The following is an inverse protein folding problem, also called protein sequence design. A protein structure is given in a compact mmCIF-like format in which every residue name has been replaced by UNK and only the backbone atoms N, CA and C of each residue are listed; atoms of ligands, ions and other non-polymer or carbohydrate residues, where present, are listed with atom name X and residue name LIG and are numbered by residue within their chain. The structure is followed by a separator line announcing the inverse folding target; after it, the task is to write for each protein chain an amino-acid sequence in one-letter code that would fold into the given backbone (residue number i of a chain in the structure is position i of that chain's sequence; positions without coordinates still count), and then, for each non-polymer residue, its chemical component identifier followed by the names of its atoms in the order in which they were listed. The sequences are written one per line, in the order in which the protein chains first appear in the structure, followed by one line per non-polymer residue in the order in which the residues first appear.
data_IF_396631647922
#
_entry.id   IF_396631647922
#
_cell.length_a   1.000
_cell.length_b   1.000
_cell.length_c   1.000
_cell.angle_alpha   90.00
_cell.angle_beta   90.00
_cell.angle_gamma   90.00
#
_symmetry.space_group_name_H-M   'P 1'
#
loop_
_entity.id
_entity.type
_entity.pdbx_description
1 polymer ?
#
# COMPACT_ATOMS: atom_id res chain seq x y z
N UNK A 1 1.29 -13.26 -12.27
CA UNK A 1 2.30 -12.75 -11.15
C UNK A 1 1.47 -12.01 -10.31
N UNK A 2 0.52 -10.85 -10.85
CA UNK A 2 -0.32 -9.95 -10.24
C UNK A 2 -0.65 -10.57 -8.52
N UNK A 3 -1.42 -11.40 -9.25
CA UNK A 3 -2.26 -12.08 -7.19
C UNK A 3 -1.22 -12.78 -6.66
N UNK A 4 0.01 -13.25 -6.79
CA UNK A 4 1.33 -13.62 -5.96
C UNK A 4 1.41 -12.24 -4.62
N UNK A 5 1.35 -11.18 -5.77
CA UNK A 5 1.91 -9.77 -4.75
C UNK A 5 0.64 -9.40 -4.18
N UNK A 6 -0.40 -9.52 -4.40
CA UNK A 6 -1.94 -8.82 -4.29
C UNK A 6 -2.00 -10.15 -2.84
N UNK A 7 -1.70 -11.49 -2.88
CA UNK A 7 -1.94 -12.01 -1.96
C UNK A 7 -0.84 -12.35 -0.57
N UNK A 8 0.25 -11.71 -0.71
CA UNK A 8 1.54 -11.34 -0.11
C UNK A 8 1.44 -9.84 1.15
N UNK A 9 0.70 -9.36 0.07
CA UNK A 9 -0.29 -8.02 0.60
C UNK A 9 -0.68 -8.04 1.77
N UNK A 10 -1.99 -8.92 1.18
CA UNK A 10 -3.20 -9.43 2.36
C UNK A 10 -2.74 -10.62 3.55
N UNK A 11 -1.59 -11.09 3.27
CA UNK A 11 -1.01 -11.54 4.00
C UNK A 11 -0.25 -10.92 5.43
N UNK A 12 0.79 -10.16 5.00
CA UNK A 12 0.92 -8.63 5.96
C UNK A 12 0.07 -8.27 6.45
N UNK A 13 -1.27 -7.75 5.70
CA UNK A 13 -2.10 -7.19 6.24
C UNK A 13 -3.03 -7.92 7.32
N UNK A 14 -3.06 -9.15 7.29
CA UNK A 14 -3.90 -10.23 8.00
C UNK A 14 -3.26 -10.93 9.00
N UNK A 15 -1.65 -10.35 9.06
CA UNK A 15 -0.68 -11.53 10.35
C UNK A 15 -0.02 -10.08 10.87
N UNK A 16 0.57 -9.15 10.31
CA UNK A 16 0.85 -7.87 10.97
C UNK A 16 0.43 -7.30 11.31
N UNK A 17 -0.71 -6.29 10.42
CA UNK A 17 -1.57 -5.38 10.50
C UNK A 17 -1.84 -5.22 12.03
N UNK A 18 -2.77 -6.27 12.38
CA UNK A 18 -3.31 -6.24 14.12
C UNK A 18 -2.69 -5.91 14.57
N UNK A 19 -1.66 -6.08 14.97
CA UNK A 19 0.05 -6.04 15.96
C UNK A 19 0.30 -4.54 15.61
N UNK A 20 0.28 -3.71 14.46
CA UNK A 20 0.48 -2.70 14.22
C UNK A 20 -0.70 -1.49 14.39
N UNK A 21 -0.36 0.08 15.81
CA UNK A 21 -1.36 0.99 15.12
C UNK A 21 -1.24 1.28 13.79
N UNK A 22 -2.57 2.13 13.60
CA UNK A 22 -2.69 2.65 12.55
C UNK A 22 -1.55 3.82 11.57
N UNK A 23 -0.55 3.11 11.19
CA UNK A 23 0.22 4.50 10.65
C UNK A 23 0.32 5.25 9.87
N UNK A 24 -0.91 4.93 8.96
CA UNK A 24 -0.81 5.02 7.31
C UNK A 24 -1.50 6.57 7.84
N UNK A 25 -0.78 7.63 7.31
CA UNK A 25 -1.05 9.10 7.21
C UNK A 25 -1.84 9.45 5.95
N UNK A 26 -1.67 8.51 4.68
CA UNK A 26 -2.64 8.52 3.62
C UNK A 26 -3.89 7.39 3.64
N UNK A 27 -4.90 8.32 2.48
CA UNK A 27 -6.06 7.80 2.46
C UNK A 27 -6.10 7.76 0.85
N UNK A 28 -6.82 6.36 0.47
CA UNK A 28 -6.63 4.86 1.20
C UNK A 28 -5.48 4.64 1.83
N UNK A 29 -5.18 3.58 2.95
CA UNK A 29 -4.02 2.95 3.25
C UNK A 29 -3.22 2.68 2.09
N UNK A 30 -2.20 2.62 2.52
CA UNK A 30 -0.47 2.00 1.56
C UNK A 30 -0.84 0.45 1.19
N UNK A 31 -1.82 -0.47 2.23
CA UNK A 31 -2.07 -1.55 1.56
C UNK A 31 -3.21 -1.80 0.53
N UNK A 32 -4.09 -0.75 0.95
CA UNK A 32 -4.98 -0.91 -0.34
C UNK A 32 -4.96 -0.12 -1.79
N UNK A 33 -3.87 1.17 -1.24
CA UNK A 33 -3.36 1.54 -2.42
C UNK A 33 -2.50 0.53 -3.29
N UNK A 34 -1.75 -0.05 -3.11
CA UNK A 34 -1.24 -1.23 -2.88
C UNK A 34 -1.25 -1.95 -3.96
N UNK A 35 -2.71 -2.55 -3.40
CA UNK A 35 -3.48 -3.51 -4.36
C UNK A 35 -4.18 -2.64 -5.30
N UNK A 36 -4.74 -1.36 -5.44
CA UNK A 36 -5.07 -0.79 -6.44
C UNK A 36 -4.18 -0.47 -7.77
N UNK A 37 -3.21 -0.28 -6.90
CA UNK A 37 -2.56 0.08 -8.01
C UNK A 37 -1.76 -1.27 -8.76
N UNK A 38 -1.69 -2.15 -7.98
CA UNK A 38 -1.04 -3.72 -8.87
C UNK A 38 -2.21 -4.11 -9.71
N UNK A 39 -3.64 -4.17 -9.10
CA UNK A 39 -4.54 -4.03 -9.92
C UNK A 39 -4.94 -3.21 -11.52
N UNK A 40 -4.50 -1.95 -11.43
CA UNK A 40 -4.41 -1.05 -12.42
C UNK A 40 -3.21 -1.09 -13.90
N UNK A 41 -2.25 -1.40 -12.84
CA UNK A 41 -0.94 -0.78 -13.89
C UNK A 41 0.03 -2.56 -13.54
N UNK A 42 -0.47 -3.02 -12.99
CA UNK A 42 0.38 -4.68 -12.98
C UNK A 42 1.33 -4.20 -11.63
N UNK A 43 1.76 -5.66 -11.57
CA UNK A 43 2.69 -6.40 -10.54
C UNK A 43 4.14 -5.22 -10.14
N UNK A 44 4.86 -5.05 -11.41
CA UNK A 44 6.01 -4.03 -11.72
C UNK A 44 5.72 -2.73 -11.41
N UNK A 45 4.58 -2.11 -11.75
CA UNK A 45 4.74 -0.67 -12.00
C UNK A 45 4.06 -0.22 -10.84
N UNK A 46 2.88 -1.32 -10.38
CA UNK A 46 2.01 -0.39 -9.35
C UNK A 46 2.70 -0.87 -7.69
N UNK A 47 3.62 -2.13 -8.04
CA UNK A 47 4.60 -2.28 -6.76
C UNK A 47 5.18 -1.66 -6.59
N UNK A 48 5.95 -0.89 -7.68
CA UNK A 48 7.10 0.33 -7.65
C UNK A 48 6.16 1.65 -7.14
N UNK A 49 4.97 2.02 -6.97
CA UNK A 49 4.03 2.96 -6.98
C UNK A 49 4.01 2.85 -5.16
N UNK A 50 3.40 1.56 -4.55
CA UNK A 50 3.05 1.23 -3.68
C UNK A 50 4.41 1.42 -3.30
N UNK A 51 5.62 0.61 -3.16
CA UNK A 51 6.43 0.71 -2.44
C UNK A 51 7.47 2.52 -2.08
N UNK A 52 6.92 3.42 -2.87
CA UNK A 52 7.41 4.70 -3.25
C UNK A 52 6.92 5.42 -2.10
N UNK A 53 5.48 5.02 -1.68
CA UNK A 53 4.33 5.68 -0.93
C UNK A 53 4.37 5.30 0.25
N UNK A 54 4.98 3.83 0.53
CA UNK A 54 4.71 2.89 1.85
C UNK A 54 6.49 3.92 2.36
N UNK A 55 7.50 4.25 1.34
CA UNK A 55 8.23 5.04 2.19
C UNK A 55 8.22 6.43 2.24
N UNK A 56 7.12 6.63 1.59
CA UNK A 56 6.60 8.32 2.38
C UNK A 56 5.79 8.05 3.35
N UNK A 57 5.30 7.30 3.87
CA UNK A 57 4.64 7.13 5.06
C UNK A 57 5.19 7.16 6.29
N UNK A 58 5.93 8.57 6.35
CA UNK A 58 6.73 8.77 7.72
C UNK A 58 5.91 9.92 8.60
N UNK A 59 6.12 9.96 9.63
CA UNK A 59 5.34 11.01 10.89
C UNK A 59 5.90 12.54 10.40
N UNK A 60 6.55 12.83 9.36
CA UNK A 60 6.84 14.12 9.22
C UNK A 60 6.31 14.66 7.83
N UNK A 61 5.07 13.44 7.11
CA UNK A 61 4.42 13.96 6.13
C UNK A 61 3.16 14.01 6.94
N UNK A 62 2.69 15.58 6.45
CA UNK A 62 1.45 15.57 6.96
C UNK A 62 0.06 14.56 6.39
N UNK A 63 0.68 13.47 5.20
CA UNK A 63 -0.54 12.54 4.83
C UNK A 63 -1.54 13.05 3.77
N UNK A 64 -2.35 12.80 3.53
CA UNK A 64 -3.62 13.16 2.71
C UNK A 64 -4.39 12.35 1.72
N UNK A 65 -5.15 12.70 0.72
CA UNK A 65 -5.91 11.65 0.18
C UNK A 65 -4.98 11.76 -1.16
N UNK A 66 -4.75 10.46 -1.29
CA UNK A 66 -4.48 10.07 -2.74
C UNK A 66 -4.90 8.73 -3.16
N UNK A 67 -5.53 8.86 -4.00
CA UNK A 67 -6.08 7.71 -4.82
C UNK A 67 -5.47 6.89 -5.38
N UNK A 68 -5.36 6.07 -5.92
CA UNK A 68 -4.94 5.81 -7.59
C UNK A 68 -5.49 6.13 -8.80
N UNK A 69 -5.02 6.85 -9.50
CA UNK A 69 -5.56 7.51 -10.58
C UNK A 69 -5.76 6.34 -11.97
#
# INVERSE_FOLDING_TARGET
MKRILIFLIKLYRKYISPLKPACCRFYPTCSQYAIEAIEKYGALKGGFMAIKRILRCNPFNKGGYDPVK
#
